data_IF_997600892831
#
_entry.id   IF_997600892831
#
_cell.length_a   1.000
_cell.length_b   1.000
_cell.length_c   1.000
_cell.angle_alpha   90.00
_cell.angle_beta   90.00
_cell.angle_gamma   90.00
#
_symmetry.space_group_name_H-M   'P 1'
#
loop_
_entity.id
_entity.type
_entity.pdbx_description
1 polymer ?
#
# COMPACT_ATOMS: atom_id res chain seq x y z
N UNK A 1 22.01 -5.57 13.15
CA UNK A 1 22.50 -6.47 12.19
C UNK A 1 21.93 -6.45 11.00
N UNK A 2 22.17 -5.45 10.02
CA UNK A 2 21.52 -5.16 8.17
C UNK A 2 22.33 -5.97 7.68
N UNK A 3 21.34 -7.57 7.33
CA UNK A 3 21.19 -8.44 6.33
C UNK A 3 21.55 -7.76 4.79
N UNK A 4 21.41 -6.69 4.53
CA UNK A 4 21.09 -5.75 3.66
C UNK A 4 22.78 -4.81 2.99
N UNK A 5 23.72 -4.31 4.21
CA UNK A 5 25.12 -3.31 4.30
C UNK A 5 25.93 -4.35 3.33
N UNK A 6 26.01 -5.61 2.91
CA UNK A 6 26.90 -6.53 2.11
C UNK A 6 26.38 -6.58 0.56
N UNK A 7 25.11 -6.28 0.90
CA UNK A 7 24.76 -6.19 -1.15
C UNK A 7 25.60 -5.84 -2.17
N UNK A 8 25.57 -6.63 -3.33
CA UNK A 8 26.56 -6.38 -4.06
C UNK A 8 26.54 -5.44 -5.22
N UNK A 9 25.23 -4.44 -5.03
CA UNK A 9 24.81 -2.94 -5.40
C UNK A 9 24.17 -1.75 -4.65
N UNK A 10 24.23 -1.07 -5.24
CA UNK A 10 23.37 0.27 -4.22
C UNK A 10 22.61 -0.04 -4.29
N UNK A 11 21.33 0.37 -2.60
CA UNK A 11 20.28 0.22 -2.36
C UNK A 11 19.36 0.99 -2.16
N UNK A 12 19.96 2.57 -2.57
CA UNK A 12 19.60 4.02 -1.97
C UNK A 12 18.53 3.75 -3.63
N UNK A 13 17.39 4.07 -3.06
CA UNK A 13 16.43 4.51 -3.70
C UNK A 13 15.01 3.53 -3.63
N UNK A 14 15.55 2.20 -3.00
CA UNK A 14 14.55 1.43 -2.60
C UNK A 14 13.87 1.40 -1.13
N UNK A 15 13.01 2.29 -1.37
CA UNK A 15 11.73 2.35 -0.51
C UNK A 15 11.27 1.39 0.08
N UNK A 16 10.90 0.39 -0.55
CA UNK A 16 10.37 -0.71 -0.50
C UNK A 16 10.95 -1.46 0.60
N UNK A 17 12.19 -1.68 0.06
CA UNK A 17 13.56 -2.59 1.17
C UNK A 17 13.10 -1.76 2.56
N UNK A 18 12.82 -0.92 3.30
CA UNK A 18 12.50 0.10 4.46
C UNK A 18 11.29 -1.20 5.07
N UNK A 19 10.34 -1.87 4.67
CA UNK A 19 9.16 -2.44 4.74
C UNK A 19 10.24 -3.60 6.18
N UNK A 20 10.97 -3.86 5.41
CA UNK A 20 12.18 -5.51 6.51
C UNK A 20 13.31 -4.56 6.79
N UNK A 21 13.94 -3.61 6.74
CA UNK A 21 15.37 -3.33 7.20
C UNK A 21 15.06 -2.46 8.56
N UNK A 22 13.71 -1.62 8.05
CA UNK A 22 13.61 -0.27 9.09
C UNK A 22 12.08 -0.16 9.16
N UNK A 23 11.34 -1.27 9.63
CA UNK A 23 9.95 -1.13 9.80
C UNK A 23 9.32 0.02 10.18
N UNK A 24 10.16 0.61 11.41
CA UNK A 24 9.93 1.36 12.32
C UNK A 24 8.95 2.75 11.58
N UNK A 25 10.30 3.06 10.83
CA UNK A 25 10.24 4.54 10.25
C UNK A 25 9.36 4.40 9.31
N UNK A 26 8.59 3.15 8.68
CA UNK A 26 7.39 3.09 8.03
C UNK A 26 6.00 3.32 9.13
N UNK A 27 5.80 2.28 9.98
CA UNK A 27 5.17 2.69 10.79
C UNK A 27 4.88 4.17 11.97
N UNK A 28 5.86 5.11 11.85
CA UNK A 28 5.99 6.14 12.54
C UNK A 28 5.40 7.37 11.40
N UNK A 29 5.85 7.40 10.21
CA UNK A 29 5.02 7.87 8.89
C UNK A 29 3.68 7.31 8.83
N UNK A 30 3.13 5.81 8.82
CA UNK A 30 1.87 5.78 8.62
C UNK A 30 0.96 6.44 9.75
N UNK A 31 1.40 6.38 10.75
CA UNK A 31 0.30 7.09 12.46
C UNK A 31 0.32 8.14 12.46
N UNK A 32 2.16 9.02 11.75
CA UNK A 32 1.45 10.71 11.16
C UNK A 32 0.54 10.87 10.11
N UNK A 33 0.27 10.22 9.07
CA UNK A 33 -0.82 10.17 8.07
C UNK A 33 -2.29 10.28 8.81
N UNK A 34 -2.42 8.70 9.38
CA UNK A 34 -3.54 8.67 10.38
C UNK A 34 -3.74 9.93 11.63
N UNK A 35 -2.72 10.05 11.81
CA UNK A 35 -3.61 11.19 12.99
C UNK A 35 -3.20 13.05 12.41
N UNK A 36 -3.05 12.76 10.71
CA UNK A 36 -3.65 14.02 10.01
C UNK A 36 -4.97 13.99 9.40
N UNK A 37 -5.35 12.44 10.04
CA UNK A 37 -6.82 12.40 9.63
C UNK A 37 -7.34 11.24 8.05
N UNK A 38 -6.33 10.89 7.51
CA UNK A 38 -6.07 9.78 6.33
C UNK A 38 -7.11 8.67 6.36
N UNK A 39 -7.97 7.77 5.58
CA UNK A 39 -8.90 7.34 5.92
C UNK A 39 -7.95 6.06 5.48
N UNK A 40 -7.21 6.60 4.37
CA UNK A 40 -7.03 5.14 3.14
C UNK A 40 -5.32 5.28 3.43
N UNK A 41 -4.20 4.27 3.67
CA UNK A 41 -2.60 4.53 3.25
C UNK A 41 -2.32 3.34 2.28
N UNK A 42 -1.67 3.66 1.89
CA UNK A 42 -0.38 2.66 0.93
C UNK A 42 0.31 1.77 1.83
N UNK A 43 0.31 0.49 1.27
CA UNK A 43 1.76 -0.30 2.05
C UNK A 43 2.89 0.45 2.00
N UNK A 44 3.09 0.94 1.45
CA UNK A 44 4.54 1.35 0.89
C UNK A 44 5.42 -0.21 0.13
N UNK A 45 5.09 -0.34 -0.67
CA UNK A 45 4.96 -1.35 -1.95
C UNK A 45 5.17 -1.02 -3.05
N UNK A 46 4.92 -0.08 -3.71
CA UNK A 46 4.42 0.51 -4.63
C UNK A 46 5.73 0.22 -6.09
N UNK A 47 6.57 -0.17 -5.75
CA UNK A 47 8.07 -1.41 -6.38
C UNK A 47 8.07 -2.30 -6.04
N UNK A 48 7.54 -3.29 -5.33
CA UNK A 48 7.63 -4.26 -4.70
C UNK A 48 7.09 -5.01 -5.76
N UNK A 49 7.67 -5.37 -6.96
CA UNK A 49 7.36 -6.29 -8.32
C UNK A 49 8.53 -6.67 -8.92
N UNK A 50 9.03 -7.64 -9.55
CA UNK A 50 10.29 -8.52 -9.89
C UNK A 50 10.78 -7.73 -10.73
N UNK A 51 10.31 -6.86 -11.62
CA UNK A 51 10.25 -5.65 -12.47
C UNK A 51 12.02 -4.83 -11.70
N UNK A 52 10.94 -3.71 -10.75
CA UNK A 52 11.36 -2.79 -9.96
C UNK A 52 12.61 -3.57 -9.27
N UNK A 53 12.32 -4.62 -8.58
CA UNK A 53 13.73 -5.36 -8.08
C UNK A 53 14.74 -5.72 -8.38
N UNK A 54 14.15 -6.39 -9.90
CA UNK A 54 15.13 -6.96 -10.54
C UNK A 54 16.86 -5.49 -10.66
N UNK A 55 16.59 -4.21 -10.57
CA UNK A 55 17.33 -3.11 -10.75
C UNK A 55 18.29 -2.89 -9.33
N UNK A 56 17.74 -3.90 -8.59
CA UNK A 56 18.48 -4.19 -6.80
C UNK A 56 19.05 -5.90 -6.80
N UNK A 57 18.56 -6.93 -7.74
CA UNK A 57 19.05 -8.14 -7.72
C UNK A 57 18.16 -8.48 -6.71
N UNK A 58 17.20 -8.15 -6.20
CA UNK A 58 16.25 -8.34 -4.97
C UNK A 58 14.86 -8.96 -5.43
N UNK A 59 14.59 -9.94 -6.80
CA UNK A 59 13.90 -10.16 -7.34
C UNK A 59 12.89 -11.63 -6.59
N UNK A 60 13.66 -12.26 -6.26
CA UNK A 60 13.10 -13.11 -5.00
C UNK A 60 12.77 -12.62 -3.91
N UNK A 61 12.70 -11.24 -3.23
CA UNK A 61 12.52 -10.65 -2.00
C UNK A 61 10.73 -9.78 -1.97
N UNK A 62 11.01 -9.51 -3.50
CA UNK A 62 9.22 -9.21 -3.92
C UNK A 62 8.02 -9.38 -3.38
N UNK A 63 7.91 -10.89 -3.33
CA UNK A 63 7.01 -11.70 -2.51
C UNK A 63 6.91 -11.25 -1.03
N UNK A 64 8.09 -11.83 -0.23
CA UNK A 64 8.65 -11.67 1.15
C UNK A 64 8.18 -9.89 1.55
N UNK A 65 8.31 -8.87 1.09
CA UNK A 65 8.35 -7.53 1.07
C UNK A 65 6.60 -7.39 1.12
N UNK A 66 6.01 -7.91 0.47
CA UNK A 66 4.58 -7.65 0.19
C UNK A 66 3.69 -8.83 1.30
N UNK A 67 4.33 -9.32 2.02
CA UNK A 67 3.77 -10.56 2.53
C UNK A 67 4.01 -9.71 4.48
N UNK A 68 5.45 -9.59 4.66
CA UNK A 68 5.81 -8.68 5.65
C UNK A 68 4.92 -7.70 5.92
N UNK A 69 4.55 -7.10 5.01
CA UNK A 69 3.44 -5.37 4.96
C UNK A 69 2.17 -5.64 5.47
N UNK A 70 1.84 -6.96 4.78
CA UNK A 70 0.78 -7.53 5.30
C UNK A 70 0.24 -7.74 6.21
N UNK A 71 1.02 -8.53 7.27
CA UNK A 71 1.24 -9.61 8.72
C UNK A 71 1.63 -8.43 9.78
N UNK A 72 1.71 -6.65 9.30
CA UNK A 72 1.41 -5.92 10.22
C UNK A 72 0.08 -5.32 10.70
N UNK A 73 0.08 -4.93 11.92
CA UNK A 73 -1.08 -4.59 12.73
C UNK A 73 -1.37 -3.63 12.26
N UNK A 74 -2.97 -3.53 11.82
CA UNK A 74 -3.80 -2.06 11.61
C UNK A 74 -2.80 -0.88 12.83
N UNK A 75 -2.72 0.15 12.47
CA UNK A 75 -2.40 1.38 13.48
C UNK A 75 -3.81 1.68 14.61
N UNK A 76 -3.50 1.80 15.41
CA UNK A 76 -3.91 2.42 16.67
C UNK A 76 -5.19 3.40 15.96
N UNK A 77 -6.51 3.21 16.49
CA UNK A 77 -7.31 4.17 16.20
C UNK A 77 -6.77 5.86 16.54
N UNK A 78 -7.03 6.97 16.13
CA UNK A 78 -6.96 8.02 16.06
C UNK A 78 -7.78 8.74 17.69
N UNK A 79 -7.69 8.76 18.75
CA UNK A 79 -7.98 9.09 20.17
C UNK A 79 -9.29 10.26 19.26
N UNK A 80 -10.49 10.33 20.04
CA UNK A 80 -11.50 11.15 19.40
C UNK A 80 -12.16 11.66 18.04
N UNK A 81 -12.21 10.63 17.36
CA UNK A 81 -12.06 10.48 15.64
C UNK A 81 -13.49 9.28 16.07
N UNK A 82 -14.93 10.20 15.35
CA UNK A 82 -15.93 9.20 15.61
C UNK A 82 -16.40 8.16 15.13
N UNK A 83 -16.25 7.16 15.48
CA UNK A 83 -16.20 5.12 14.47
C UNK A 83 -17.19 5.45 13.45
N UNK A 84 -16.15 5.10 12.14
CA UNK A 84 -16.75 5.29 11.63
C UNK A 84 -18.47 4.36 11.12
N UNK A 85 -18.81 4.98 10.63
CA UNK A 85 -20.25 3.87 10.50
C UNK A 85 -20.19 3.66 9.52
N UNK A 86 -20.02 2.19 9.18
CA UNK A 86 -19.29 1.25 7.69
C UNK A 86 -20.80 1.30 7.02
N UNK A 87 -20.85 2.23 5.73
CA UNK A 87 -22.22 2.16 5.08
C UNK A 87 -22.07 0.79 4.22
N UNK A 88 -22.93 -0.10 5.08
CA UNK A 88 -22.95 -1.24 4.47
C UNK A 88 -23.43 -0.76 2.93
N UNK A 89 -24.26 -0.36 2.27
CA UNK A 89 -24.71 0.40 0.84
C UNK A 89 -23.57 0.24 -0.03
N UNK A 90 -22.43 -0.06 -0.54
CA UNK A 90 -21.58 0.72 -0.76
C UNK A 90 -21.44 -1.25 -1.82
N UNK A 91 -21.99 -2.23 -1.71
CA UNK A 91 -21.40 -3.64 -1.92
C UNK A 91 -22.57 -3.59 -3.46
N UNK A 92 -23.39 -2.65 -3.79
CA UNK A 92 -24.33 -2.92 -4.99
C UNK A 92 -24.42 -2.09 -5.74
N UNK A 93 -24.03 -0.73 -6.16
CA UNK A 93 -23.96 0.37 -6.96
C UNK A 93 -22.77 0.33 -7.93
N UNK A 94 -21.62 -0.04 -7.69
CA UNK A 94 -20.76 -0.15 -8.61
C UNK A 94 -20.55 -0.88 -9.31
N UNK A 95 -21.55 -2.02 -9.65
CA UNK A 95 -21.71 -3.25 -10.17
C UNK A 95 -23.16 -2.66 -11.99
N UNK A 96 -23.21 -1.66 -11.75
CA UNK A 96 -24.56 -1.05 -12.94
C UNK A 96 -23.99 -0.14 -13.75
N UNK A 97 -23.33 -1.47 -14.85
CA UNK A 97 -23.07 -0.49 -16.04
C UNK A 97 -23.83 0.38 -16.59
N UNK A 98 -23.77 1.57 -16.73
CA UNK A 98 -25.07 1.97 -17.40
C UNK A 98 -25.23 1.91 -18.78
N UNK A 99 -26.01 1.57 -19.46
CA UNK A 99 -26.34 0.61 -20.22
C UNK A 99 -26.37 2.18 -21.00
N UNK A 100 -25.70 2.63 -21.99
CA UNK A 100 -25.46 3.06 -23.55
C UNK A 100 -27.42 3.56 -24.02
N UNK A 101 -27.85 4.51 -24.22
CA UNK A 101 -29.14 4.03 -25.41
C UNK A 101 -28.82 3.81 -26.84
N UNK A 102 -29.64 3.21 -27.46
CA UNK A 102 -28.86 2.94 -28.51
C UNK A 102 -29.09 4.01 -29.66
N UNK A 103 -28.43 3.86 -30.46
CA UNK A 103 -27.83 5.89 -31.26
C UNK A 103 -28.56 5.59 -32.69
N UNK A 104 -29.90 5.10 -32.63
CA UNK A 104 -31.11 4.94 -33.42
C UNK A 104 -31.79 7.00 -33.28
N UNK A 105 -31.63 7.44 -32.11
CA UNK A 105 -32.12 8.24 -31.51
C UNK A 105 -31.32 9.89 -32.30
N UNK A 106 -30.10 9.85 -32.85
CA UNK A 106 -30.12 11.64 -33.23
C UNK A 106 -29.84 11.66 -34.95
N UNK A 107 -31.23 11.29 -35.84
CA UNK A 107 -31.35 12.08 -37.06
C UNK A 107 -33.07 12.62 -36.55
#
# INVERSE_FOLDING_TARGET
>A
MSAFADWPCDLKGNNDLLVLSKPEVIREIHDAYFEAGADIIETNTFNSTTIAMADYQMESLSAEINFARRSWPAPAPTPGRPARRKNRAMSRACLARPTAPPLSRLM
#
